data_IF_870138957918
#
_entry.id   IF_870138957918
#
_cell.length_a   1.000
_cell.length_b   1.000
_cell.length_c   1.000
_cell.angle_alpha   90.00
_cell.angle_beta   90.00
_cell.angle_gamma   90.00
#
_symmetry.space_group_name_H-M   'P 1'
#
loop_
_entity.id
_entity.type
_entity.pdbx_description
1 polymer ?
#
# COMPACT_ATOMS: atom_id res chain seq x y z
N UNK A 1 13.25 13.22 -3.94
CA UNK A 1 12.66 14.79 -3.68
C UNK A 1 11.44 14.41 -2.96
N UNK A 2 11.30 15.18 -2.17
CA UNK A 2 10.02 15.30 -1.75
C UNK A 2 9.11 15.62 -2.61
N UNK A 3 8.11 14.57 -2.43
CA UNK A 3 6.59 15.13 -3.15
C UNK A 3 5.85 16.15 -2.84
N UNK A 4 5.25 17.09 -3.63
CA UNK A 4 4.28 18.16 -3.13
C UNK A 4 3.28 17.75 -2.55
N UNK A 5 2.81 18.36 -1.66
CA UNK A 5 1.32 18.28 -1.37
C UNK A 5 0.26 18.02 -2.80
N UNK A 6 0.07 19.04 -3.67
CA UNK A 6 -0.52 19.02 -4.87
C UNK A 6 -0.32 17.60 -5.76
N UNK A 7 0.91 16.96 -6.04
CA UNK A 7 1.19 16.22 -6.48
C UNK A 7 0.76 14.54 -5.74
N UNK A 8 1.30 14.69 -4.77
CA UNK A 8 0.55 13.88 -3.34
C UNK A 8 -1.28 13.09 -3.65
N UNK A 9 -1.83 14.72 -4.08
CA UNK A 9 -3.16 14.58 -4.36
C UNK A 9 -3.62 14.30 -5.45
N UNK A 10 -2.80 14.45 -6.36
CA UNK A 10 -3.48 14.21 -7.83
C UNK A 10 -2.75 12.69 -7.60
N UNK A 11 -1.73 11.80 -7.47
CA UNK A 11 -1.80 10.38 -7.12
C UNK A 11 -3.11 9.80 -6.68
N UNK A 12 -3.36 10.83 -5.36
CA UNK A 12 -4.58 9.53 -4.42
C UNK A 12 -5.75 10.07 -4.98
N UNK A 13 -5.90 10.97 -5.91
CA UNK A 13 -7.04 10.76 -7.03
C UNK A 13 -7.03 10.09 -7.93
N UNK A 14 -6.15 9.81 -8.47
CA UNK A 14 -5.96 9.13 -10.00
C UNK A 14 -5.96 7.41 -9.55
N UNK A 15 -5.87 7.14 -8.36
CA UNK A 15 -6.10 5.64 -7.32
C UNK A 15 -7.37 5.42 -7.19
N UNK A 16 -8.30 6.30 -6.99
CA UNK A 16 -9.35 6.33 -6.67
C UNK A 16 -10.27 6.35 -8.23
N UNK A 17 -9.84 6.64 -9.22
CA UNK A 17 -10.73 6.89 -10.29
C UNK A 17 -10.14 5.84 -11.37
N UNK A 18 -9.11 5.09 -11.27
CA UNK A 18 -7.94 4.51 -12.17
C UNK A 18 -7.52 2.97 -11.78
N UNK A 19 -8.64 1.98 -11.93
CA UNK A 19 -8.22 0.79 -11.23
C UNK A 19 -7.10 0.17 -11.95
N UNK A 20 -6.96 0.14 -13.34
CA UNK A 20 -5.64 -0.30 -13.69
C UNK A 20 -3.91 0.66 -12.94
N UNK A 21 -4.10 1.89 -12.44
CA UNK A 21 -3.76 2.65 -11.84
C UNK A 21 -2.95 2.08 -10.50
N UNK A 22 -4.43 1.59 -10.22
CA UNK A 22 -4.35 1.17 -8.53
C UNK A 22 -3.20 -0.12 -8.87
N UNK A 23 -3.75 -1.00 -9.36
CA UNK A 23 -2.96 -2.03 -9.35
C UNK A 23 -1.70 -2.24 -10.11
N UNK A 24 -1.84 -1.05 -10.82
CA UNK A 24 -0.01 -0.94 -11.32
C UNK A 24 0.81 -0.70 -10.34
N UNK A 25 0.22 0.10 -9.41
CA UNK A 25 1.02 0.56 -8.07
C UNK A 25 1.24 -0.45 -7.15
N UNK A 26 0.04 -1.19 -6.53
CA UNK A 26 0.74 -2.17 -6.36
C UNK A 26 1.58 -3.17 -6.53
N UNK A 27 1.70 -3.42 -7.70
CA UNK A 27 2.75 -4.19 -8.37
C UNK A 27 4.02 -3.78 -7.95
N UNK A 28 4.15 -2.27 -8.45
CA UNK A 28 5.50 -1.42 -8.05
C UNK A 28 6.10 -1.13 -6.58
N UNK A 29 5.17 -1.47 -5.40
CA UNK A 29 5.24 -1.66 -4.14
C UNK A 29 5.48 -2.68 -4.00
N UNK A 30 4.74 -4.18 -4.22
CA UNK A 30 5.42 -5.23 -3.54
C UNK A 30 6.43 -5.71 -4.51
N UNK A 31 7.48 -5.36 -6.04
CA UNK A 31 8.41 -5.20 -6.44
C UNK A 31 9.67 -4.46 -5.25
N UNK A 32 9.19 -3.33 -5.01
CA UNK A 32 9.85 -2.66 -4.15
C UNK A 32 10.17 -3.32 -3.08
N UNK A 33 9.38 -3.71 -2.14
CA UNK A 33 9.91 -4.39 -0.88
C UNK A 33 10.69 -5.79 -1.39
N UNK A 34 10.13 -6.14 -2.38
CA UNK A 34 10.90 -7.54 -2.62
C UNK A 34 12.71 -7.33 -2.99
N UNK A 35 12.98 -6.04 -3.83
CA UNK A 35 14.25 -5.63 -4.17
C UNK A 35 14.73 -5.10 -2.71
N UNK A 36 14.24 -5.39 -1.74
CA UNK A 36 14.68 -4.45 -0.46
C UNK A 36 14.46 -3.13 -0.35
N UNK A 37 13.86 -2.19 -1.35
CA UNK A 37 13.46 -1.21 -1.06
C UNK A 37 12.16 -0.40 -0.21
N UNK A 38 12.34 -0.74 0.93
CA UNK A 38 11.10 -1.35 1.97
C UNK A 38 10.24 0.29 2.36
N UNK A 39 11.37 1.27 2.20
CA UNK A 39 10.94 2.25 2.33
C UNK A 39 9.69 3.16 1.61
N UNK A 40 9.97 2.56 0.31
CA UNK A 40 9.39 2.92 -1.07
C UNK A 40 8.09 2.32 -1.31
N UNK A 41 8.61 0.85 -0.76
CA UNK A 41 7.13 0.12 -0.72
C UNK A 41 6.37 0.68 0.01
N UNK A 42 6.53 0.76 1.21
CA UNK A 42 5.70 1.24 2.20
C UNK A 42 5.32 2.36 2.12
N UNK A 43 5.78 3.09 1.22
CA UNK A 43 4.96 4.46 1.16
C UNK A 43 4.37 4.40 -0.09
N UNK A 44 4.32 3.13 -1.03
CA UNK A 44 3.13 3.41 -1.80
C UNK A 44 1.72 2.30 -1.60
N UNK A 45 2.15 1.60 -0.36
CA UNK A 45 1.36 1.09 0.13
C UNK A 45 0.30 2.23 0.92
N UNK A 46 0.64 2.85 1.96
CA UNK A 46 0.39 3.98 2.01
C UNK A 46 -0.63 4.54 1.69
N UNK A 47 -0.29 5.01 0.51
CA UNK A 47 -1.34 5.61 -0.63
C UNK A 47 -2.33 5.20 -1.36
N UNK A 48 -2.00 3.64 -1.46
CA UNK A 48 -3.01 2.89 -2.00
C UNK A 48 -4.08 2.87 -0.97
N UNK A 49 -4.00 2.45 0.35
CA UNK A 49 -4.84 2.49 1.64
C UNK A 49 -5.39 3.91 1.71
N UNK A 50 -4.89 5.37 1.58
CA UNK A 50 -5.51 5.98 1.73
C UNK A 50 -6.05 6.77 0.84
N UNK A 51 -6.03 6.06 -0.45
CA UNK A 51 -7.06 6.08 -1.95
C UNK A 51 -8.08 5.34 -2.03
N UNK A 52 -8.07 3.64 -1.28
CA UNK A 52 -8.88 2.84 -1.47
C UNK A 52 -9.65 2.62 -0.25
N UNK A 53 -9.40 1.77 0.18
CA UNK A 53 -9.48 1.36 1.74
C UNK A 53 -10.13 1.88 2.43
N UNK A 54 -9.12 3.16 3.26
CA UNK A 54 -8.98 3.46 4.15
C UNK A 54 -8.27 3.40 4.97
N UNK A 55 -7.38 4.31 5.98
CA UNK A 55 -7.20 3.69 7.39
C UNK A 55 -8.29 3.44 8.44
N UNK A 56 -9.52 3.79 8.26
CA UNK A 56 -10.51 3.49 9.47
C UNK A 56 -10.84 2.13 8.61
N UNK A 57 -11.23 2.17 7.71
CA UNK A 57 -11.91 0.55 7.55
C UNK A 57 -10.74 -0.55 7.69
N UNK A 58 -9.62 -0.18 7.29
CA UNK A 58 -8.48 -1.09 7.01
C UNK A 58 -8.24 -1.28 8.72
N UNK A 59 -8.22 -0.69 9.81
CA UNK A 59 -8.48 -0.95 11.26
C UNK A 59 -9.57 -1.65 11.62
N UNK A 60 -10.68 -1.42 11.30
CA UNK A 60 -11.67 -2.52 11.14
C UNK A 60 -11.42 -3.79 10.79
N UNK A 61 -11.43 -3.71 9.39
CA UNK A 61 -11.26 -5.51 8.79
C UNK A 61 -10.04 -6.33 9.69
N UNK A 62 -8.85 -5.61 10.50
CA UNK A 62 -7.62 -5.94 9.96
C UNK A 62 -7.27 -6.46 12.22
N UNK A 63 -7.97 -5.67 12.62
CA UNK A 63 -8.43 -5.31 13.73
C UNK A 63 -7.14 -4.41 14.79
N UNK A 64 -6.65 -3.94 13.75
CA UNK A 64 -5.25 -3.13 14.09
C UNK A 64 -6.14 -1.63 14.39
N UNK A 65 -4.76 -1.02 15.47
CA UNK A 65 -5.47 0.64 16.05
C UNK A 65 -4.90 1.65 14.20
N UNK A 66 -5.66 2.31 14.07
CA UNK A 66 -5.51 3.30 12.92
C UNK A 66 -3.73 3.60 13.11
N UNK A 67 -3.44 4.10 14.37
CA UNK A 67 -2.30 4.22 14.53
C UNK A 67 -1.02 3.91 14.49
N UNK A 68 -1.24 2.44 14.68
CA UNK A 68 -0.95 1.61 14.78
C UNK A 68 -0.28 1.05 13.12
N UNK A 69 -1.03 1.14 12.37
CA UNK A 69 -1.54 0.62 10.89
C UNK A 69 -0.51 2.15 9.90
N UNK A 70 -0.62 3.25 10.48
CA UNK A 70 0.61 4.32 10.04
C UNK A 70 1.30 4.50 10.58
N UNK A 71 2.19 3.92 11.60
CA UNK A 71 3.38 3.69 11.87
C UNK A 71 3.72 2.50 11.33
N UNK A 72 3.23 1.34 10.67
CA UNK A 72 3.83 0.36 10.21
C UNK A 72 3.61 0.68 8.63
N UNK A 73 3.00 1.28 8.08
CA UNK A 73 3.27 2.34 6.98
C UNK A 73 4.23 3.24 6.77
N UNK A 74 4.70 3.82 7.41
CA UNK A 74 5.84 5.03 7.67
C UNK A 74 7.10 4.60 7.20
N UNK A 75 7.51 5.78 7.09
CA UNK A 75 8.89 5.72 6.12
C UNK A 75 9.73 4.72 7.57
N UNK A 76 9.75 5.20 8.41
CA UNK A 76 10.59 4.50 9.43
C UNK A 76 9.80 2.93 9.77
N UNK A 77 8.51 2.59 9.18
CA UNK A 77 8.02 1.62 9.64
C UNK A 77 8.53 0.07 9.72
N UNK A 78 8.42 -0.53 10.49
CA UNK A 78 8.68 -2.41 10.54
C UNK A 78 8.33 -3.23 11.04
N UNK A 79 7.06 -3.44 10.37
CA UNK A 79 5.89 -4.47 10.39
C UNK A 79 6.33 -5.79 10.39
N UNK A 80 5.97 -7.04 10.99
CA UNK A 80 6.09 -8.06 10.89
C UNK A 80 6.19 -8.11 9.13
N UNK A 81 6.44 -9.39 8.72
CA UNK A 81 6.10 -10.31 7.87
C UNK A 81 4.25 -10.57 8.00
N UNK A 82 4.19 -11.16 9.17
CA UNK A 82 2.70 -11.88 8.91
C UNK A 82 1.86 -10.27 9.22
N UNK A 83 2.15 -9.31 10.31
CA UNK A 83 1.30 -7.98 10.10
C UNK A 83 1.69 -7.07 8.61
N UNK A 84 2.40 -7.15 7.84
CA UNK A 84 2.61 -6.83 6.58
C UNK A 84 1.42 -7.61 5.53
N UNK A 85 1.77 -8.88 5.49
CA UNK A 85 0.95 -9.32 4.51
C UNK A 85 -0.84 -9.29 4.87
N UNK A 86 -0.88 -9.84 6.31
CA UNK A 86 -2.02 -9.31 6.42
C UNK A 86 -2.94 -7.85 5.96
N UNK A 87 -2.14 -7.06 5.82
CA UNK A 87 -2.61 -5.31 5.56
C UNK A 87 -2.42 -5.55 4.17
N UNK A 88 -1.48 -6.31 3.14
CA UNK A 88 -1.62 -6.22 1.87
C UNK A 88 -2.38 -7.21 1.19
N UNK A 89 -2.93 -8.09 2.21
CA UNK A 89 -4.03 -8.76 1.86
C UNK A 89 -5.14 -8.29 1.60
N UNK A 90 -5.68 -7.54 2.61
CA UNK A 90 -6.60 -6.65 2.78
C UNK A 90 -6.93 -5.41 1.67
N UNK A 91 -5.42 -4.98 1.36
CA UNK A 91 -5.79 -4.31 0.42
C UNK A 91 -6.00 -5.15 -0.94
N UNK A 92 -5.72 -6.27 -1.61
CA UNK A 92 -6.03 -6.75 -2.46
C UNK A 92 -7.37 -7.24 -3.18
N UNK A 93 -7.95 -7.68 -1.31
CA UNK A 93 -9.36 -8.30 -1.67
C UNK A 93 -10.08 -6.50 -1.80
N UNK A 94 -9.79 -5.88 -1.47
CA UNK A 94 -10.46 -4.00 -1.59
C UNK A 94 -10.43 -3.84 -3.08
N UNK A 95 -8.81 -3.78 -4.15
CA UNK A 95 -8.68 -4.15 -5.22
C UNK A 95 -9.17 -4.57 -6.09
N UNK A 96 -9.64 -5.90 -5.71
CA UNK A 96 -10.42 -7.36 -6.47
C UNK A 96 -9.37 -7.87 -7.32
N UNK A 97 -8.10 -7.84 -6.63
CA UNK A 97 -7.08 -8.35 -7.73
C UNK A 97 -6.22 -9.75 -6.79
N UNK A 98 -6.03 -10.69 -7.28
CA UNK A 98 -5.21 -11.65 -6.75
C UNK A 98 -3.97 -11.67 -7.36
N UNK A 99 -2.68 -11.51 -6.39
CA UNK A 99 -1.51 -11.42 -6.98
C UNK A 99 -1.08 -13.01 -7.16
N UNK A 100 -0.33 -12.96 -8.45
CA UNK A 100 0.83 -14.29 -8.51
C UNK A 100 2.26 -13.95 -8.81
N UNK A 101 3.35 -14.63 -8.31
CA UNK A 101 4.89 -14.20 -8.34
C UNK A 101 5.26 -14.57 -9.90
N UNK A 102 5.49 -13.76 -10.60
CA UNK A 102 6.27 -14.10 -11.75
C UNK A 102 7.26 -13.77 -12.04
N UNK A 103 8.58 -14.94 -12.22
CA UNK A 103 10.07 -14.87 -12.52
C UNK A 103 10.41 -14.43 -13.46
N UNK A 104 11.27 -13.58 -13.36
CA UNK A 104 12.13 -13.24 -14.42
C UNK A 104 13.23 -13.61 -14.54
N UNK A 105 13.57 -14.23 -15.31
CA UNK A 105 15.20 -14.66 -16.05
C UNK A 105 16.58 -13.96 -15.76
#
# INVERSE_FOLDING_TARGET
MALTREYKATVLARIKRDPKFAKALYTEAVNALLEGETDEGLSILRDLVHASITFKELAKQTGFGEKTLHRMLSRRGNPTTRNLFMVTRTICEELGIKPEVKLAA
#
